data_IF_623886809034
#
_entry.id   IF_623886809034
#
_cell.length_a   1.000
_cell.length_b   1.000
_cell.length_c   1.000
_cell.angle_alpha   90.00
_cell.angle_beta   90.00
_cell.angle_gamma   90.00
#
_symmetry.space_group_name_H-M   'P 1'
#
loop_
_entity.id
_entity.type
_entity.pdbx_description
1 polymer ?
#
# COMPACT_ATOMS: atom_id res chain seq x y z
N UNK A 1 15.36 10.26 -25.58
CA UNK A 1 17.09 10.71 -25.85
C UNK A 1 17.20 11.23 -25.59
N UNK A 2 17.85 12.10 -24.85
CA UNK A 2 18.54 13.96 -24.64
C UNK A 2 20.11 13.57 -25.08
N UNK A 3 20.21 13.72 -25.89
CA UNK A 3 21.86 13.79 -26.36
C UNK A 3 22.62 14.98 -25.33
N UNK A 4 23.09 14.61 -24.36
CA UNK A 4 23.90 15.26 -23.52
C UNK A 4 25.21 15.91 -24.63
N UNK A 5 24.79 16.92 -24.89
CA UNK A 5 26.15 17.79 -25.98
C UNK A 5 27.07 17.97 -24.50
N UNK A 6 28.28 17.17 -24.21
CA UNK A 6 29.34 17.97 -23.71
C UNK A 6 29.99 19.22 -24.62
N UNK A 7 29.33 20.36 -24.00
CA UNK A 7 30.07 21.37 -24.71
C UNK A 7 30.90 21.26 -22.97
N UNK A 8 32.25 21.94 -23.18
CA UNK A 8 33.00 22.27 -22.55
C UNK A 8 32.63 24.03 -22.02
N UNK A 9 31.90 23.34 -20.95
CA UNK A 9 31.33 25.19 -20.19
C UNK A 9 32.74 25.24 -19.61
N UNK A 10 33.47 26.08 -19.65
CA UNK A 10 33.76 27.40 -18.72
C UNK A 10 32.53 27.50 -17.89
N UNK A 11 32.93 27.96 -16.46
CA UNK A 11 32.25 27.57 -15.52
C UNK A 11 31.41 28.71 -15.78
N UNK A 12 30.06 28.59 -16.04
CA UNK A 12 29.00 29.94 -16.54
C UNK A 12 28.31 30.05 -15.12
N UNK A 13 29.15 31.15 -14.81
CA UNK A 13 28.64 31.82 -13.74
C UNK A 13 27.43 32.98 -13.63
N UNK A 14 26.86 32.73 -14.90
CA UNK A 14 25.66 33.74 -15.72
C UNK A 14 24.98 33.97 -14.60
N UNK A 15 24.40 35.11 -13.84
CA UNK A 15 23.42 35.64 -12.78
C UNK A 15 22.62 35.08 -13.90
N UNK A 16 21.08 34.20 -12.73
CA UNK A 16 19.65 33.89 -13.19
C UNK A 16 19.72 32.29 -12.75
N UNK A 17 21.25 31.58 -12.86
CA UNK A 17 21.26 29.99 -12.73
C UNK A 17 20.84 29.83 -11.56
N UNK A 18 20.35 29.21 -10.85
CA UNK A 18 20.17 28.73 -9.10
C UNK A 18 20.78 27.06 -9.40
N UNK A 19 21.77 26.87 -8.49
CA UNK A 19 21.95 25.82 -8.37
C UNK A 19 22.15 25.01 -6.68
N UNK A 20 22.13 23.77 -6.60
CA UNK A 20 22.15 23.36 -4.80
C UNK A 20 24.11 23.37 -4.33
N UNK A 21 24.12 24.05 -3.32
CA UNK A 21 25.33 24.33 -2.90
C UNK A 21 25.11 23.85 -1.22
N UNK A 22 26.63 22.78 -1.20
CA UNK A 22 26.52 22.04 0.18
C UNK A 22 26.32 22.79 1.58
N UNK A 23 26.00 23.26 2.51
CA UNK A 23 25.80 24.17 3.45
C UNK A 23 27.39 24.39 4.03
N UNK A 24 27.98 23.46 3.95
CA UNK A 24 29.95 23.06 4.03
C UNK A 24 30.20 23.94 3.13
N UNK A 25 30.08 24.30 2.42
CA UNK A 25 30.78 24.83 0.70
C UNK A 25 31.68 25.58 1.26
N UNK A 26 32.83 25.04 0.46
CA UNK A 26 34.12 25.89 0.89
C UNK A 26 35.09 25.57 -0.79
N UNK A 27 35.64 26.74 -0.59
CA UNK A 27 36.11 26.77 -2.02
C UNK A 27 37.51 25.95 -3.10
N UNK A 28 37.62 24.90 -2.63
CA UNK A 28 38.60 23.75 -2.95
C UNK A 28 38.31 23.56 -4.04
N UNK A 29 37.40 23.83 -4.83
CA UNK A 29 37.21 22.67 -6.45
C UNK A 29 37.05 21.20 -6.15
N UNK A 30 36.83 20.89 -4.79
CA UNK A 30 36.36 19.77 -5.15
C UNK A 30 34.77 19.19 -4.89
N UNK A 31 33.83 20.44 -4.93
CA UNK A 31 32.25 20.32 -4.22
C UNK A 31 31.68 19.93 -6.26
N UNK A 32 30.58 19.24 -6.37
CA UNK A 32 30.07 19.28 -7.27
C UNK A 32 29.19 20.27 -6.93
N UNK A 33 28.65 21.50 -8.57
CA UNK A 33 27.28 21.83 -8.51
C UNK A 33 26.54 21.37 -9.31
N UNK A 34 25.52 21.22 -8.46
CA UNK A 34 24.47 19.93 -9.72
C UNK A 34 23.46 21.70 -9.89
N UNK A 35 23.49 21.82 -11.08
CA UNK A 35 22.40 22.30 -11.79
C UNK A 35 20.90 22.46 -11.03
N UNK A 36 20.04 23.48 -10.45
CA UNK A 36 18.36 23.00 -9.80
C UNK A 36 17.21 22.29 -10.71
N UNK A 37 18.00 22.66 -12.07
CA UNK A 37 16.89 21.90 -13.27
C UNK A 37 17.13 20.56 -13.20
N UNK A 38 18.16 20.26 -13.13
CA UNK A 38 18.74 18.28 -13.27
C UNK A 38 18.23 17.58 -11.67
N UNK A 39 18.68 18.45 -10.40
CA UNK A 39 17.70 17.59 -9.44
C UNK A 39 16.50 17.94 -9.46
N UNK A 40 15.92 18.94 -9.86
CA UNK A 40 14.32 18.48 -9.61
C UNK A 40 13.74 18.12 -10.97
N UNK A 41 14.54 17.56 -12.07
CA UNK A 41 13.97 16.71 -13.05
C UNK A 41 14.23 15.57 -12.56
N UNK A 42 14.78 14.70 -11.95
CA UNK A 42 15.47 13.37 -11.18
C UNK A 42 14.49 13.24 -9.96
N UNK A 43 13.61 14.63 -9.19
CA UNK A 43 12.60 14.11 -8.39
C UNK A 43 11.19 14.16 -8.94
N UNK A 44 11.49 14.74 -9.89
CA UNK A 44 10.44 14.80 -10.60
C UNK A 44 10.03 13.19 -11.60
N UNK A 45 10.95 13.02 -11.83
CA UNK A 45 11.11 11.50 -12.74
C UNK A 45 10.54 10.40 -11.40
N UNK A 46 11.19 10.52 -9.86
CA UNK A 46 11.15 9.45 -9.47
C UNK A 46 9.76 9.22 -8.79
N UNK A 47 9.24 11.03 -8.41
CA UNK A 47 7.83 10.92 -8.00
C UNK A 47 6.90 10.31 -8.92
N UNK A 48 7.36 10.56 -10.40
CA UNK A 48 6.18 9.76 -11.41
C UNK A 48 5.90 8.52 -11.16
N UNK A 49 6.98 7.71 -10.87
CA UNK A 49 7.40 6.11 -10.83
C UNK A 49 6.54 5.78 -9.42
N UNK A 50 6.55 6.99 -8.29
CA UNK A 50 5.97 6.50 -7.00
C UNK A 50 4.42 6.46 -7.56
N UNK A 51 4.30 7.56 -8.45
CA UNK A 51 3.05 7.68 -8.27
C UNK A 51 2.07 6.65 -9.54
N UNK A 52 2.66 5.94 -10.25
CA UNK A 52 2.33 4.88 -11.26
C UNK A 52 2.25 3.78 -10.70
N UNK A 53 3.45 3.47 -9.67
CA UNK A 53 2.53 2.33 -8.73
C UNK A 53 2.34 2.31 -7.24
N UNK A 54 1.63 3.74 -7.00
CA UNK A 54 0.20 3.44 -5.73
C UNK A 54 -0.86 3.54 -6.95
N UNK A 55 -0.95 4.00 -8.17
CA UNK A 55 -2.02 3.55 -9.41
C UNK A 55 -2.32 2.65 -9.26
N UNK A 56 -1.30 1.39 -9.77
CA UNK A 56 -1.64 0.25 -9.81
C UNK A 56 -1.97 -0.70 -8.54
N UNK A 57 -1.27 -0.22 -7.40
CA UNK A 57 -2.33 -0.75 -6.00
C UNK A 57 -3.52 -0.59 -6.11
N UNK A 58 -3.65 0.64 -6.71
CA UNK A 58 -5.22 1.56 -6.28
C UNK A 58 -6.21 0.32 -7.16
N UNK A 59 -5.64 0.27 -8.30
CA UNK A 59 -6.76 -0.55 -9.45
C UNK A 59 -6.95 -1.75 -8.56
N UNK A 60 -6.16 -2.72 -7.72
CA UNK A 60 -6.76 -3.97 -6.93
C UNK A 60 -7.93 -3.23 -5.79
N UNK A 61 -7.93 -2.49 -5.04
CA UNK A 61 -9.18 -2.16 -3.62
C UNK A 61 -10.32 -2.48 -4.22
N UNK A 62 -10.72 -2.26 -5.71
CA UNK A 62 -12.57 -2.61 -5.83
C UNK A 62 -12.79 -4.35 -5.95
N UNK A 63 -11.60 -5.24 -6.35
CA UNK A 63 -11.49 -6.66 -6.20
C UNK A 63 -11.36 -6.77 -4.65
N UNK A 64 -10.69 -6.60 -4.22
CA UNK A 64 -10.39 -6.82 -2.84
C UNK A 64 -12.11 -6.20 -1.89
N UNK A 65 -12.14 -5.41 -2.07
CA UNK A 65 -13.62 -4.97 -1.33
C UNK A 65 -14.51 -6.33 -1.75
N UNK A 66 -14.74 -6.34 -2.82
CA UNK A 66 -15.54 -7.10 -3.46
C UNK A 66 -15.61 -9.00 -2.53
N UNK A 67 -14.06 -9.12 -2.56
CA UNK A 67 -13.73 -10.29 -1.71
C UNK A 67 -14.30 -10.45 -0.49
N UNK A 68 -14.06 -9.24 0.38
CA UNK A 68 -14.23 -8.84 1.36
C UNK A 68 -15.95 -9.25 1.76
N UNK A 69 -16.75 -8.20 1.03
CA UNK A 69 -18.41 -8.42 0.83
C UNK A 69 -19.00 -10.00 0.86
N UNK A 70 -17.85 -10.87 -0.38
CA UNK A 70 -18.23 -12.26 -0.01
C UNK A 70 -17.88 -12.91 1.08
N UNK A 71 -16.70 -12.51 2.20
CA UNK A 71 -16.52 -13.82 2.76
C UNK A 71 -17.05 -13.17 3.93
N UNK A 72 -17.52 -11.67 4.30
CA UNK A 72 -18.35 -11.48 5.09
C UNK A 72 -19.87 -12.26 4.88
N UNK A 73 -20.69 -12.26 3.77
CA UNK A 73 -21.84 -13.17 3.61
C UNK A 73 -21.83 -14.59 3.65
N UNK A 74 -20.36 -14.88 3.40
CA UNK A 74 -20.59 -16.33 3.96
C UNK A 74 -19.78 -16.58 5.65
N UNK A 75 -19.78 -15.82 6.31
CA UNK A 75 -19.79 -15.95 7.94
C UNK A 75 -21.15 -15.66 7.87
N UNK A 76 -21.42 -14.56 7.57
CA UNK A 76 -22.90 -14.24 8.09
C UNK A 76 -23.82 -15.72 8.09
N UNK A 77 -23.62 -16.63 7.37
CA UNK A 77 -24.46 -17.43 6.75
C UNK A 77 -24.29 -18.75 7.74
N UNK A 78 -22.64 -18.95 7.70
CA UNK A 78 -22.20 -19.72 8.85
C UNK A 78 -22.54 -19.66 10.27
N UNK A 79 -22.59 -18.09 10.84
CA UNK A 79 -23.00 -17.65 11.93
C UNK A 79 -24.88 -18.50 12.10
N UNK A 80 -25.64 -18.05 10.76
CA UNK A 80 -26.87 -18.38 11.47
C UNK A 80 -26.95 -19.86 11.41
N UNK A 81 -26.47 -20.52 10.84
CA UNK A 81 -26.17 -22.53 10.68
C UNK A 81 -25.23 -22.73 12.00
N UNK A 82 -24.58 -22.46 12.76
CA UNK A 82 -23.71 -22.40 13.97
C UNK A 82 -25.27 -22.13 15.12
N UNK A 83 -25.98 -21.39 15.15
CA UNK A 83 -26.66 -21.28 15.89
C UNK A 83 -27.98 -21.89 16.14
N UNK A 84 -28.22 -22.24 14.83
CA UNK A 84 -29.41 -23.11 15.06
C UNK A 84 -29.26 -24.58 14.92
N UNK A 85 -27.89 -25.35 14.56
CA UNK A 85 -26.96 -26.49 15.38
C UNK A 85 -27.02 -26.50 16.75
N UNK A 86 -26.53 -25.52 17.05
CA UNK A 86 -26.35 -24.95 18.83
C UNK A 86 -28.22 -25.32 19.48
N UNK A 87 -29.24 -24.99 18.78
CA UNK A 87 -30.58 -25.28 19.26
C UNK A 87 -30.86 -26.30 18.86
N UNK A 88 -30.37 -27.21 17.85
CA UNK A 88 -30.96 -28.79 17.67
C UNK A 88 -30.52 -29.44 18.72
N UNK A 89 -28.94 -29.19 19.03
CA UNK A 89 -28.35 -29.71 19.65
C UNK A 89 -28.54 -29.73 21.43
N UNK A 90 -29.17 -28.90 21.99
CA UNK A 90 -29.78 -28.36 23.10
C UNK A 90 -31.16 -29.15 22.97
N UNK A 91 -32.15 -29.13 22.26
CA UNK A 91 -32.69 -30.06 22.03
C UNK A 91 -33.07 -31.63 22.19
N UNK A 92 -31.96 -31.70 21.84
CA UNK A 92 -31.34 -33.34 21.78
C UNK A 92 -31.04 -33.29 22.98
N UNK A 93 -30.26 -33.01 23.38
CA UNK A 93 -29.85 -33.10 24.95
C UNK A 93 -31.02 -33.01 26.18
N UNK A 94 -32.07 -32.14 26.12
CA UNK A 94 -33.15 -32.35 26.49
C UNK A 94 -33.87 -33.85 26.16
N UNK A 95 -34.08 -34.25 25.75
CA UNK A 95 -34.71 -35.45 24.97
C UNK A 95 -34.29 -36.78 25.10
N UNK A 96 -32.89 -36.94 24.93
CA UNK A 96 -31.70 -37.36 25.22
C UNK A 96 -32.08 -37.86 27.37
N UNK A 97 -31.74 -36.70 27.86
CA UNK A 97 -31.85 -36.51 29.58
C UNK A 97 -33.38 -36.94 29.94
N UNK A 98 -34.64 -36.77 28.95
CA UNK A 98 -35.73 -37.08 29.37
C UNK A 98 -35.92 -38.88 29.26
N UNK A 99 -35.39 -39.24 28.09
CA UNK A 99 -35.29 -40.84 27.78
C UNK A 99 -34.54 -41.96 29.21
N UNK A 100 -33.57 -40.91 29.49
CA UNK A 100 -32.21 -41.55 30.62
C UNK A 100 -33.67 -41.47 32.18
N UNK A 101 -33.96 -40.63 32.24
CA UNK A 101 -34.94 -40.69 33.40
C UNK A 101 -36.23 -42.12 33.11
N UNK A 102 -36.57 -41.93 32.35
CA UNK A 102 -37.68 -43.02 31.96
C UNK A 102 -37.27 -43.94 31.73
N UNK A 103 -35.97 -44.21 31.21
CA UNK A 103 -35.51 -45.90 31.27
C UNK A 103 -34.38 -46.27 32.70
N UNK A 104 -34.06 -45.42 33.44
CA UNK A 104 -33.21 -45.90 34.53
C UNK A 104 -33.65 -45.49 35.84
N UNK A 105 -34.64 -44.67 35.65
CA UNK A 105 -34.60 -44.19 37.24
C UNK A 105 -36.60 -45.04 37.90
#
# INVERSE_FOLDING_TARGET
>A
MIDEVRVKEEHETHPGKRFFTCINYEAYGLHYRQPWVVGVQEEIEHLRKRVDEAEEVIKWVPNLKRQIESVEAQVKRLALLVDRLTGDVYNLTVQVDTMEKVCFD
#
